data_IF_401390358718
#
_entry.id   IF_401390358718
#
_cell.length_a   1.000
_cell.length_b   1.000
_cell.length_c   1.000
_cell.angle_alpha   90.00
_cell.angle_beta   90.00
_cell.angle_gamma   90.00
#
_symmetry.space_group_name_H-M   'P 1'
#
loop_
_entity.id
_entity.type
_entity.pdbx_description
1 polymer ?
#
# COMPACT_ATOMS: atom_id res chain seq x y z
N UNK A 1 10.64 40.16 -54.93
CA UNK A 1 11.40 39.38 -54.01
C UNK A 1 12.30 39.27 -52.61
N UNK A 2 11.22 39.41 -51.91
CA UNK A 2 11.25 37.99 -51.52
C UNK A 2 10.21 38.27 -49.98
N UNK A 3 9.03 37.39 -50.35
CA UNK A 3 8.39 37.08 -48.85
C UNK A 3 8.82 36.28 -47.91
N UNK A 4 8.93 36.69 -46.99
CA UNK A 4 9.06 35.88 -45.26
C UNK A 4 8.01 34.86 -45.43
N UNK A 5 7.95 33.85 -45.53
CA UNK A 5 6.97 33.00 -45.63
C UNK A 5 7.09 32.75 -44.09
N UNK A 6 6.63 32.85 -42.79
CA UNK A 6 6.57 32.67 -41.51
C UNK A 6 5.86 31.29 -41.70
N UNK A 7 6.12 30.17 -41.34
CA UNK A 7 5.48 28.56 -41.30
C UNK A 7 4.82 29.46 -39.96
N UNK A 8 3.63 29.41 -40.04
CA UNK A 8 2.73 29.46 -38.99
C UNK A 8 2.86 27.29 -38.82
N UNK A 9 2.93 26.91 -38.05
CA UNK A 9 3.24 25.72 -37.29
C UNK A 9 1.96 25.12 -37.06
N UNK A 10 1.03 24.27 -37.17
CA UNK A 10 -0.32 23.96 -36.92
C UNK A 10 -0.21 23.76 -34.93
N UNK A 11 -0.97 24.75 -34.91
CA UNK A 11 -0.96 24.49 -33.29
C UNK A 11 -1.82 23.00 -32.36
N UNK A 12 -2.00 22.13 -32.94
CA UNK A 12 -2.19 20.86 -32.25
C UNK A 12 -1.40 20.27 -32.12
N UNK A 13 -0.14 19.91 -32.96
CA UNK A 13 0.74 19.19 -32.86
C UNK A 13 1.62 18.57 -31.60
N UNK A 14 1.89 19.79 -31.23
CA UNK A 14 2.88 20.33 -29.74
C UNK A 14 1.97 19.63 -28.47
N UNK A 15 0.76 19.69 -28.51
CA UNK A 15 0.07 19.45 -27.42
C UNK A 15 -0.32 17.75 -27.81
N UNK A 16 -0.42 17.31 -28.44
CA UNK A 16 -0.45 15.97 -29.18
C UNK A 16 0.71 15.38 -28.55
N UNK A 17 2.18 16.02 -28.75
CA UNK A 17 2.91 15.55 -28.45
C UNK A 17 3.95 15.44 -27.00
N UNK A 18 2.92 16.25 -26.60
CA UNK A 18 2.93 16.72 -25.00
C UNK A 18 2.46 15.81 -24.01
N UNK A 19 1.39 15.65 -24.28
CA UNK A 19 0.07 14.30 -23.83
C UNK A 19 0.95 13.04 -23.83
N UNK A 20 1.19 12.50 -24.93
CA UNK A 20 2.16 11.46 -25.22
C UNK A 20 3.09 11.36 -24.33
N UNK A 21 4.11 12.21 -23.97
CA UNK A 21 5.39 12.42 -23.05
C UNK A 21 4.58 11.96 -21.68
N UNK A 22 3.69 12.57 -21.37
CA UNK A 22 3.06 12.67 -19.87
C UNK A 22 2.75 11.21 -19.79
N UNK A 23 1.88 10.96 -20.52
CA UNK A 23 1.34 9.36 -20.19
C UNK A 23 2.88 8.47 -20.29
N UNK A 24 3.61 8.69 -20.80
CA UNK A 24 5.00 7.70 -20.92
C UNK A 24 5.29 8.12 -19.48
N UNK A 25 5.61 9.24 -19.13
CA UNK A 25 5.89 9.07 -17.97
C UNK A 25 5.35 8.62 -16.56
N UNK A 26 3.86 8.98 -16.95
CA UNK A 26 3.37 8.32 -16.19
C UNK A 26 3.39 6.31 -15.67
N UNK A 27 3.70 5.74 -16.72
CA UNK A 27 4.00 4.50 -17.53
C UNK A 27 5.55 4.19 -16.26
N UNK A 28 6.48 4.77 -16.64
CA UNK A 28 7.58 5.04 -15.96
C UNK A 28 7.70 5.14 -14.49
N UNK A 29 6.71 6.09 -13.82
CA UNK A 29 6.28 6.69 -12.77
C UNK A 29 5.78 5.09 -11.81
N UNK A 30 5.46 4.18 -12.53
CA UNK A 30 4.56 3.15 -12.19
C UNK A 30 5.29 1.69 -11.83
N UNK A 31 7.07 1.86 -12.56
CA UNK A 31 7.77 1.00 -13.20
C UNK A 31 7.86 0.36 -11.51
N UNK A 32 8.59 0.82 -10.10
CA UNK A 32 8.96 0.41 -9.39
C UNK A 32 7.60 -0.32 -8.56
N UNK A 33 6.52 -0.29 -8.35
CA UNK A 33 5.61 -0.56 -8.30
C UNK A 33 5.36 -2.04 -8.58
N UNK A 34 4.98 -2.12 -10.33
CA UNK A 34 4.89 -3.19 -11.25
C UNK A 34 6.25 -3.92 -10.96
N UNK A 35 7.25 -3.69 -10.55
CA UNK A 35 8.90 -4.60 -10.38
C UNK A 35 8.46 -5.23 -9.17
N UNK A 36 8.08 -4.26 -7.70
CA UNK A 36 7.86 -5.24 -6.61
C UNK A 36 6.65 -6.31 -6.93
N UNK A 37 5.60 -6.36 -7.50
CA UNK A 37 4.39 -6.84 -7.80
C UNK A 37 5.16 -8.21 -8.78
N UNK A 38 5.91 -8.26 -9.99
CA UNK A 38 6.85 -8.91 -10.64
C UNK A 38 7.93 -9.91 -9.64
N UNK A 39 8.71 -9.19 -8.91
CA UNK A 39 9.48 -10.04 -7.71
C UNK A 39 8.62 -11.09 -7.05
N UNK A 40 7.76 -10.19 -6.50
CA UNK A 40 6.80 -11.15 -5.33
C UNK A 40 5.78 -11.87 -5.35
N UNK A 41 5.10 -11.44 -6.43
CA UNK A 41 4.22 -12.27 -6.76
C UNK A 41 3.87 -13.22 -7.85
N UNK A 42 5.09 -12.63 -8.95
CA UNK A 42 5.41 -13.48 -10.22
C UNK A 42 6.72 -14.55 -10.32
N UNK A 43 8.06 -13.99 -9.45
CA UNK A 43 8.77 -14.89 -8.92
C UNK A 43 8.99 -15.19 -8.04
N UNK A 44 7.68 -14.69 -6.61
CA UNK A 44 8.19 -15.52 -5.59
C UNK A 44 8.93 -15.20 -3.97
N UNK A 45 9.95 -14.25 -4.92
CA UNK A 45 11.43 -13.97 -4.20
C UNK A 45 10.91 -13.39 -3.35
N UNK A 46 11.81 -13.34 -1.54
CA UNK A 46 11.39 -13.34 -0.91
C UNK A 46 11.91 -11.72 -0.58
N UNK A 47 10.85 -10.92 0.42
CA UNK A 47 10.87 -9.36 0.14
C UNK A 47 12.49 -8.81 0.60
N UNK A 48 12.94 -9.43 1.43
CA UNK A 48 14.61 -9.31 1.23
C UNK A 48 15.15 -8.81 0.70
N UNK A 49 15.11 -9.64 -0.66
CA UNK A 49 15.75 -9.40 -1.95
C UNK A 49 14.98 -8.30 -2.60
N UNK A 50 13.97 -8.53 -3.24
CA UNK A 50 12.95 -8.09 -4.34
C UNK A 50 13.30 -6.47 -3.72
N UNK A 51 12.70 -5.93 -2.63
CA UNK A 51 12.46 -4.77 -1.92
C UNK A 51 13.98 -3.68 -2.30
N UNK A 52 15.23 -4.53 -1.99
CA UNK A 52 16.21 -3.35 -2.41
C UNK A 52 16.44 -3.07 -3.75
N UNK A 53 15.95 -4.07 -4.61
CA UNK A 53 16.11 -4.17 -6.28
C UNK A 53 15.14 -3.09 -6.40
N UNK A 54 14.09 -3.21 -6.08
CA UNK A 54 13.42 -2.12 -6.31
C UNK A 54 13.90 -0.76 -6.09
N UNK A 55 14.39 -0.61 -4.32
CA UNK A 55 14.53 0.84 -4.16
C UNK A 55 16.24 1.11 -5.03
N UNK A 56 16.83 0.45 -5.17
CA UNK A 56 17.95 0.49 -6.28
C UNK A 56 17.49 1.03 -7.54
N UNK A 57 16.62 0.79 -7.96
CA UNK A 57 16.12 0.90 -9.83
C UNK A 57 15.22 2.27 -9.68
N UNK A 58 14.57 2.35 -8.72
CA UNK A 58 13.85 3.64 -7.84
C UNK A 58 14.93 4.72 -7.81
N UNK A 59 15.95 4.41 -6.67
CA UNK A 59 17.05 5.41 -7.13
C UNK A 59 17.41 5.76 -8.43
N UNK A 60 18.06 4.77 -9.03
CA UNK A 60 18.61 5.34 -10.62
C UNK A 60 17.51 6.11 -11.35
N UNK A 61 16.82 5.53 -10.92
CA UNK A 61 15.66 6.37 -12.03
C UNK A 61 15.20 8.13 -11.44
N UNK A 62 14.79 8.05 -10.42
CA UNK A 62 14.95 9.86 -9.71
C UNK A 62 16.24 10.04 -10.26
N UNK A 63 17.33 9.44 -9.93
CA UNK A 63 18.55 10.33 -10.66
C UNK A 63 18.80 10.81 -12.41
N UNK A 64 18.09 9.57 -12.92
CA UNK A 64 18.77 9.66 -14.44
C UNK A 64 17.81 10.57 -15.05
N UNK A 65 16.07 9.69 -14.58
CA UNK A 65 14.99 10.51 -15.36
C UNK A 65 14.59 11.76 -15.07
N UNK A 66 14.36 11.86 -13.46
CA UNK A 66 13.92 13.26 -12.66
C UNK A 66 14.91 14.20 -12.40
N UNK A 67 16.49 14.15 -12.37
CA UNK A 67 17.86 14.77 -12.12
C UNK A 67 17.73 14.62 -11.14
N UNK A 68 17.04 14.48 -10.15
CA UNK A 68 17.00 14.60 -8.72
C UNK A 68 18.31 14.74 -8.27
N UNK A 69 18.46 15.64 -6.86
CA UNK A 69 19.90 16.56 -6.50
C UNK A 69 20.14 14.83 -5.66
N UNK A 70 21.43 14.43 -5.51
CA UNK A 70 22.02 13.24 -4.99
C UNK A 70 21.90 13.50 -3.30
N UNK A 71 21.66 14.47 -2.98
CA UNK A 71 21.68 15.04 -1.41
C UNK A 71 20.04 14.35 -1.03
N UNK A 72 18.99 14.92 -1.81
CA UNK A 72 17.57 14.22 -1.88
C UNK A 72 17.55 12.78 -1.65
N UNK A 73 17.69 11.85 -2.58
CA UNK A 73 17.83 10.71 -2.87
C UNK A 73 18.72 10.27 -1.34
N UNK A 74 20.03 10.02 -0.80
CA UNK A 74 20.50 10.26 0.08
C UNK A 74 19.76 10.83 1.53
N UNK A 75 19.01 11.82 1.52
CA UNK A 75 18.25 12.19 2.92
C UNK A 75 17.09 11.21 2.77
N UNK A 76 16.01 10.90 1.82
CA UNK A 76 14.73 9.78 1.84
C UNK A 76 15.24 8.59 2.01
N UNK A 77 16.65 8.10 1.85
CA UNK A 77 17.17 6.63 2.79
C UNK A 77 17.11 6.78 4.01
N UNK A 78 17.85 8.17 4.59
CA UNK A 78 18.03 8.14 5.82
C UNK A 78 16.45 8.29 6.61
N UNK A 79 15.51 8.67 6.12
CA UNK A 79 14.09 9.03 6.08
C UNK A 79 13.49 7.45 6.22
N UNK A 80 13.59 6.83 4.94
CA UNK A 80 13.16 5.40 5.13
C UNK A 80 13.63 4.42 6.00
N UNK A 81 14.77 4.77 7.11
CA UNK A 81 15.64 4.17 7.98
C UNK A 81 14.72 4.17 9.07
N UNK A 82 14.45 5.66 9.29
CA UNK A 82 13.72 5.89 10.79
C UNK A 82 12.16 5.61 10.15
N UNK A 83 11.65 5.40 9.14
CA UNK A 83 10.13 5.04 9.32
C UNK A 83 10.14 3.24 9.20
N UNK A 84 11.55 3.09 9.07
CA UNK A 84 11.38 1.36 9.31
C UNK A 84 11.55 0.50 10.86
N UNK A 85 12.17 1.71 11.39
CA UNK A 85 13.03 1.47 13.04
C UNK A 85 10.77 1.73 13.49
N UNK A 86 10.77 2.60 13.06
CA UNK A 86 9.04 2.47 14.03
C UNK A 86 8.36 1.79 13.28
N UNK A 87 8.36 1.15 12.00
CA UNK A 87 7.63 -0.32 12.19
C UNK A 87 7.87 -1.61 12.75
N UNK A 88 9.28 -1.89 12.76
CA UNK A 88 9.48 -2.64 13.83
C UNK A 88 9.47 -2.58 15.28
N UNK A 89 9.13 -1.53 15.70
CA UNK A 89 9.34 -1.51 17.27
C UNK A 89 7.27 -1.82 17.15
N UNK A 90 6.83 -1.13 16.56
CA UNK A 90 5.26 -1.92 16.31
C UNK A 90 4.67 -2.94 16.33
N UNK A 91 5.57 -3.79 15.51
CA UNK A 91 5.96 -5.20 15.64
C UNK A 91 6.31 -6.19 16.11
N UNK A 92 7.24 -5.50 16.67
CA UNK A 92 7.64 -6.03 18.00
C UNK A 92 7.01 -6.10 19.38
N UNK A 93 6.03 -4.84 19.57
CA UNK A 93 5.04 -4.38 20.73
C UNK A 93 4.01 -5.43 20.03
N UNK A 94 3.70 -5.59 18.73
CA UNK A 94 2.18 -6.91 18.34
C UNK A 94 2.62 -8.27 18.49
N UNK A 95 3.85 -8.57 18.14
CA UNK A 95 4.23 -9.73 18.31
C UNK A 95 4.47 -10.38 20.36
N UNK A 96 5.08 -9.21 20.71
CA UNK A 96 4.86 -9.44 21.97
C UNK A 96 3.39 -9.86 22.80
N UNK A 97 2.64 -8.41 22.35
CA UNK A 97 1.03 -9.09 23.08
C UNK A 97 0.63 -10.15 22.34
N UNK A 98 0.83 -10.19 21.68
CA UNK A 98 0.22 -12.02 20.94
C UNK A 98 0.67 -12.91 21.38
N UNK A 99 1.90 -12.90 22.23
CA UNK A 99 2.82 -13.51 22.94
C UNK A 99 2.10 -13.39 23.84
N UNK A 100 1.59 -12.61 24.36
CA UNK A 100 1.18 -12.76 25.88
C UNK A 100 -0.03 -13.14 25.63
N UNK A 101 -0.74 -12.93 24.49
CA UNK A 101 -2.31 -13.55 24.77
C UNK A 101 -2.59 -14.71 24.25
N UNK A 102 -1.35 -15.57 24.09
CA UNK A 102 -1.38 -17.03 23.63
C UNK A 102 -1.02 -17.41 24.75
N UNK A 103 -0.03 -16.83 25.93
CA UNK A 103 0.14 -17.21 27.03
C UNK A 103 -1.16 -17.38 27.86
N UNK A 104 -1.76 -16.36 27.87
CA UNK A 104 -2.64 -15.94 29.46
C UNK A 104 -4.02 -16.94 28.72
N UNK A 105 -4.15 -17.43 27.68
CA UNK A 105 -5.34 -18.09 26.97
C UNK A 105 -6.20 -17.46 26.57
N UNK A 106 -6.22 -16.04 26.36
CA UNK A 106 -6.98 -14.85 25.61
C UNK A 106 -7.72 -14.75 24.53
N UNK A 107 -7.01 -15.39 23.50
CA UNK A 107 -7.28 -15.81 22.43
C UNK A 107 -8.29 -16.63 22.51
N UNK A 108 -8.53 -18.05 23.28
CA UNK A 108 -9.68 -18.74 23.68
C UNK A 108 -10.91 -18.34 24.08
N UNK A 109 -10.96 -16.89 24.86
CA UNK A 109 -12.02 -16.33 25.22
C UNK A 109 -12.36 -15.40 23.79
N UNK A 110 -11.27 -14.56 23.30
CA UNK A 110 -12.07 -13.77 22.18
C UNK A 110 -13.00 -14.98 20.72
N UNK A 111 -12.03 -16.08 20.58
CA UNK A 111 -13.06 -17.59 20.15
C UNK A 111 -14.35 -17.65 20.51
N UNK A 112 -14.19 -18.01 21.44
CA UNK A 112 -15.95 -18.21 22.81
C UNK A 112 -16.47 -16.90 22.53
N UNK A 113 -16.37 -15.66 22.75
CA UNK A 113 -17.07 -14.47 22.87
C UNK A 113 -17.52 -14.27 21.35
N UNK A 114 -16.84 -14.67 19.97
CA UNK A 114 -17.19 -14.37 18.88
C UNK A 114 -17.89 -15.27 18.83
N UNK A 115 -17.45 -16.73 18.78
CA UNK A 115 -18.36 -18.06 18.20
C UNK A 115 -20.21 -17.61 18.54
N UNK A 116 -20.36 -17.26 19.87
CA UNK A 116 -21.65 -17.69 20.68
C UNK A 116 -22.35 -16.32 20.55
N UNK A 117 -22.20 -15.66 19.55
CA UNK A 117 -23.00 -14.36 19.01
C UNK A 117 -24.46 -14.96 18.32
N UNK A 118 -24.29 -16.04 17.33
CA UNK A 118 -24.85 -17.02 16.44
C UNK A 118 -24.47 -18.06 16.28
N UNK A 119 -25.61 -19.46 16.38
CA UNK A 119 -25.22 -20.60 15.87
C UNK A 119 -24.97 -20.75 14.06
N UNK A 120 -26.09 -19.58 13.43
CA UNK A 120 -25.54 -19.39 11.87
C UNK A 120 -24.34 -18.88 11.50
N UNK A 121 -23.95 -20.31 10.74
CA UNK A 121 -22.62 -20.24 9.80
C UNK A 121 -22.73 -18.52 9.13
N UNK A 122 -23.46 -18.21 8.72
CA UNK A 122 -23.54 -17.09 7.30
C UNK A 122 -23.72 -15.82 8.66
N UNK A 123 -24.21 -15.51 9.55
CA UNK A 123 -24.43 -14.59 10.57
C UNK A 123 -23.04 -14.57 10.81
N UNK A 124 -22.31 -15.50 11.60
CA UNK A 124 -20.46 -15.35 11.73
C UNK A 124 -20.06 -15.18 10.55
N UNK A 125 -20.26 -15.48 9.47
CA UNK A 125 -19.17 -15.23 8.37
C UNK A 125 -19.27 -13.70 8.17
N UNK A 126 -20.46 -12.69 8.04
CA UNK A 126 -20.84 -11.25 7.92
C UNK A 126 -19.92 -11.00 9.51
N UNK A 127 -20.39 -11.08 10.70
CA UNK A 127 -19.72 -10.59 11.44
C UNK A 127 -18.03 -10.92 12.00
N UNK A 128 -17.72 -11.94 11.16
CA UNK A 128 -16.31 -11.85 11.67
C UNK A 128 -15.11 -11.31 10.65
N UNK A 129 -16.18 -11.72 9.21
CA UNK A 129 -15.35 -11.42 8.06
C UNK A 129 -15.47 -10.04 7.51
N UNK A 130 -16.65 -9.59 7.57
CA UNK A 130 -17.13 -8.25 7.50
C UNK A 130 -16.89 -7.23 8.67
N UNK A 131 -17.70 -7.29 9.38
CA UNK A 131 -17.94 -6.45 10.37
C UNK A 131 -16.39 -6.16 11.44
N UNK A 132 -16.03 -7.14 12.29
CA UNK A 132 -14.85 -7.45 13.31
C UNK A 132 -13.89 -6.98 12.13
N UNK A 133 -13.70 -7.55 10.96
CA UNK A 133 -12.70 -7.13 10.12
C UNK A 133 -12.62 -6.05 10.02
N UNK A 134 -13.78 -5.33 8.95
CA UNK A 134 -13.39 -3.69 9.08
C UNK A 134 -13.04 -3.20 10.26
N UNK A 135 -13.44 -3.10 11.49
CA UNK A 135 -13.17 -2.56 12.51
C UNK A 135 -10.98 -3.12 12.95
N UNK A 136 -10.99 -3.96 12.70
CA UNK A 136 -9.63 -4.15 12.94
C UNK A 136 -9.02 -3.65 11.53
N UNK A 137 -9.22 -3.58 10.50
CA UNK A 137 -8.87 -2.64 9.40
C UNK A 137 -8.52 -1.17 9.79
N UNK A 138 -9.78 -0.51 10.06
CA UNK A 138 -9.87 0.91 10.56
C UNK A 138 -8.81 1.10 11.89
N UNK A 139 -8.67 0.28 12.82
CA UNK A 139 -7.27 0.56 13.71
C UNK A 139 -6.12 0.44 13.09
N UNK A 140 -5.59 -1.00 12.38
CA UNK A 140 -4.67 -1.98 12.13
C UNK A 140 -4.43 -1.03 10.94
N UNK A 141 -4.73 -1.34 9.88
CA UNK A 141 -4.49 -1.05 8.36
C UNK A 141 -3.55 -2.54 8.10
N UNK A 142 -3.64 -1.99 6.56
CA UNK A 142 -1.97 -2.90 6.00
C UNK A 142 -2.56 -4.08 5.32
N UNK A 143 -4.12 -4.77 5.76
CA UNK A 143 -4.34 -5.85 5.76
C UNK A 143 -3.84 -7.22 6.57
N UNK A 144 -3.86 -6.33 8.06
CA UNK A 144 -3.79 -6.73 9.55
C UNK A 144 -5.48 -7.90 9.33
N UNK A 145 -6.33 -7.69 9.23
CA UNK A 145 -7.85 -8.24 9.33
C UNK A 145 -7.76 -9.84 8.46
N UNK A 146 -7.01 -10.05 7.68
CA UNK A 146 -7.29 -11.48 6.80
C UNK A 146 -6.19 -11.84 7.64
N UNK A 147 -5.00 -11.77 8.00
CA UNK A 147 -4.42 -12.69 9.15
C UNK A 147 -5.00 -13.01 10.47
N UNK A 148 -6.23 -11.97 11.25
CA UNK A 148 -6.19 -13.03 12.07
C UNK A 148 -8.13 -13.48 12.19
N UNK A 149 -9.12 -13.01 11.20
CA UNK A 149 -9.97 -13.23 10.38
C UNK A 149 -10.19 -14.63 10.22
N UNK A 150 -9.51 -14.90 9.44
CA UNK A 150 -9.31 -16.04 8.63
C UNK A 150 -8.97 -17.08 9.32
N UNK A 151 -7.97 -17.28 10.43
CA UNK A 151 -8.06 -18.46 11.46
C UNK A 151 -8.80 -18.63 12.63
N UNK A 152 -9.66 -17.24 12.72
CA UNK A 152 -10.61 -17.69 13.67
C UNK A 152 -12.01 -18.02 13.38
N UNK A 153 -11.97 -17.68 11.76
CA UNK A 153 -13.31 -18.71 11.28
C UNK A 153 -13.07 -19.85 10.98
N UNK A 154 -11.57 -20.39 10.57
CA UNK A 154 -11.07 -21.91 10.69
C UNK A 154 -11.60 -22.35 12.42
N UNK A 155 -11.44 -21.79 13.49
CA UNK A 155 -11.56 -22.27 14.69
C UNK A 155 -13.33 -22.28 14.61
N UNK A 156 -13.85 -21.88 14.10
CA UNK A 156 -15.26 -21.62 14.52
C UNK A 156 -16.19 -22.85 13.40
N UNK A 157 -15.25 -23.89 12.80
CA UNK A 157 -15.62 -25.01 11.97
C UNK A 157 -15.50 -24.45 10.33
N UNK A 158 -15.34 -23.02 10.23
CA UNK A 158 -15.37 -22.76 8.46
C UNK A 158 -14.19 -23.41 7.22
N UNK A 159 -14.43 -23.88 6.64
CA UNK A 159 -13.29 -24.55 5.63
C UNK A 159 -12.16 -23.93 5.75
N UNK A 160 -10.92 -24.46 5.39
CA UNK A 160 -10.03 -22.99 5.46
C UNK A 160 -9.91 -22.55 4.22
N UNK A 161 -10.12 -22.79 2.51
CA UNK A 161 -10.21 -22.13 1.66
C UNK A 161 -11.84 -21.03 1.92
N UNK A 162 -12.52 -21.11 2.41
CA UNK A 162 -14.26 -20.55 2.65
C UNK A 162 -13.62 -19.01 3.45
N UNK A 163 -13.03 -19.57 5.00
CA UNK A 163 -12.67 -18.72 5.65
C UNK A 163 -11.77 -17.25 5.17
N UNK A 164 -10.51 -18.18 4.03
CA UNK A 164 -9.70 -17.17 3.62
C UNK A 164 -10.56 -16.62 2.45
N UNK A 165 -10.90 -16.61 1.70
CA UNK A 165 -12.34 -16.03 0.67
C UNK A 165 -12.74 -14.91 1.32
N UNK A 166 -14.01 -15.53 2.43
CA UNK A 166 -14.34 -14.52 3.56
C UNK A 166 -13.58 -13.45 3.97
N UNK A 167 -12.73 -14.05 4.54
CA UNK A 167 -11.83 -12.46 5.52
C UNK A 167 -11.00 -11.41 4.23
N UNK A 168 -10.55 -12.20 3.17
CA UNK A 168 -10.12 -11.60 1.88
C UNK A 168 -10.92 -10.37 1.31
N UNK A 169 -11.98 -11.39 0.62
CA UNK A 169 -13.80 -9.81 0.12
C UNK A 169 -13.47 -8.96 0.89
N UNK A 170 -14.02 -9.58 2.45
CA UNK A 170 -14.26 -8.39 3.69
C UNK A 170 -13.31 -7.41 4.28
N UNK A 171 -12.34 -7.75 3.94
CA UNK A 171 -11.31 -7.00 4.12
C UNK A 171 -10.90 -6.08 2.89
N UNK A 172 -11.12 -6.05 1.54
CA UNK A 172 -11.07 -5.46 0.87
C UNK A 172 -11.80 -4.40 0.43
N UNK A 173 -13.38 -4.36 1.17
CA UNK A 173 -13.87 -2.69 1.14
C UNK A 173 -13.23 -1.65 2.32
N UNK A 174 -12.55 -2.44 3.05
CA UNK A 174 -12.17 -1.30 4.60
C UNK A 174 -10.79 -1.08 4.53
N UNK A 175 -10.43 -1.25 3.32
CA UNK A 175 -8.97 -0.71 3.13
C UNK A 175 -8.39 0.72 2.75
N UNK A 176 -9.04 0.91 2.32
CA UNK A 176 -9.30 2.46 1.96
C UNK A 176 -9.25 3.46 3.41
N UNK A 177 -10.30 3.14 3.99
CA UNK A 177 -10.46 3.68 5.72
C UNK A 177 -9.16 2.99 6.81
N UNK A 178 -8.59 2.17 6.02
CA UNK A 178 -7.84 1.52 7.36
C UNK A 178 -6.39 2.10 7.71
N UNK A 179 -5.75 2.18 8.76
CA UNK A 179 -5.28 2.75 9.67
C UNK A 179 -5.58 4.40 9.86
N UNK A 180 -6.86 4.41 10.24
CA UNK A 180 -7.28 5.58 10.48
C UNK A 180 -7.42 6.41 9.39
N UNK A 181 -7.95 5.98 8.29
CA UNK A 181 -7.84 6.89 6.66
C UNK A 181 -6.55 6.81 6.25
N UNK A 182 -5.23 6.79 6.77
CA UNK A 182 -4.33 7.10 6.24
C UNK A 182 -4.19 7.14 4.81
N UNK A 183 -4.65 5.80 3.78
CA UNK A 183 -4.57 5.97 2.44
C UNK A 183 -5.28 7.07 1.83
N UNK A 184 -6.74 7.64 2.12
CA UNK A 184 -7.69 9.10 1.93
C UNK A 184 -6.51 9.76 2.39
N UNK A 185 -5.77 10.43 3.68
CA UNK A 185 -5.73 11.32 4.03
C UNK A 185 -3.97 11.67 3.66
N UNK A 186 -3.40 10.63 3.66
CA UNK A 186 -1.60 10.93 2.77
C UNK A 186 -2.27 10.40 1.61
N UNK A 187 -2.20 9.34 1.44
CA UNK A 187 -1.96 8.88 -0.49
C UNK A 187 -3.05 9.69 -0.80
N UNK A 188 -4.09 9.51 -1.16
CA UNK A 188 -5.01 10.54 -2.17
C UNK A 188 -5.17 12.34 -1.39
N UNK A 189 -4.66 12.57 -0.52
CA UNK A 189 -4.69 13.87 -0.33
C UNK A 189 -3.56 14.14 -0.31
N UNK A 190 -2.15 13.70 -0.05
CA UNK A 190 -1.00 13.99 -0.67
C UNK A 190 -1.01 14.10 -1.97
N UNK A 191 -1.41 13.62 -2.43
CA UNK A 191 -1.17 13.26 -4.34
C UNK A 191 -1.85 14.27 -5.00
N UNK A 192 -3.10 14.63 -4.61
CA UNK A 192 -3.64 15.98 -5.18
C UNK A 192 -3.08 17.28 -4.47
N UNK A 193 -2.57 17.45 -3.35
CA UNK A 193 -2.52 19.04 -3.05
C UNK A 193 -1.12 19.22 -3.98
N UNK A 194 0.26 18.15 -3.94
CA UNK A 194 1.28 18.06 -4.60
C UNK A 194 1.49 17.81 -5.63
N UNK A 195 0.36 18.13 -6.28
CA UNK A 195 -0.08 18.72 -7.69
C UNK A 195 -0.16 20.33 -8.09
N UNK A 196 -0.47 20.72 -7.00
CA UNK A 196 -1.21 22.30 -6.89
C UNK A 196 0.17 23.48 -5.74
N UNK A 197 0.96 22.48 -5.52
CA UNK A 197 2.35 23.46 -4.53
C UNK A 197 3.78 23.05 -5.05
N UNK A 198 4.33 22.54 -6.26
CA UNK A 198 5.54 22.55 -6.68
C UNK A 198 5.83 23.99 -6.80
N UNK A 199 6.43 24.91 -5.70
CA UNK A 199 7.53 25.96 -5.97
C UNK A 199 8.47 24.85 -6.49
N UNK A 200 8.69 25.50 -8.10
CA UNK A 200 9.98 24.94 -8.48
C UNK A 200 11.32 25.16 -7.35
N UNK A 201 11.24 23.97 -6.86
CA UNK A 201 12.67 23.57 -6.03
C UNK A 201 14.02 23.47 -7.17
N UNK A 202 14.18 24.28 -8.20
CA UNK A 202 15.18 25.15 -9.02
C UNK A 202 16.09 26.58 -8.05
N UNK A 203 16.52 26.08 -6.97
CA UNK A 203 17.60 27.12 -6.25
C UNK A 203 17.65 26.79 -5.44
N UNK A 204 19.04 25.54 -4.99
CA UNK A 204 19.71 25.89 -4.03
C UNK A 204 21.07 24.58 -4.55
#
# INVERSE_FOLDING_TARGET
MLARRSRERPCGDEGRSDVAREVGLTFVAALPILLALLLLVGFRWPAIVAMPICAGITAISAYWLWRGPLVRIFASMIDAIWVTASILLILFGALFFLALLRQTGAIAVLQRSVGGLSADARIQAVVVGWTLGSFLEGGAGFGTPAAITAPLLIGLGFRPLLAVVVALVGDSTAVSFGAVGTPMIIGMGQGLNGAEGAPAVAEI
#
